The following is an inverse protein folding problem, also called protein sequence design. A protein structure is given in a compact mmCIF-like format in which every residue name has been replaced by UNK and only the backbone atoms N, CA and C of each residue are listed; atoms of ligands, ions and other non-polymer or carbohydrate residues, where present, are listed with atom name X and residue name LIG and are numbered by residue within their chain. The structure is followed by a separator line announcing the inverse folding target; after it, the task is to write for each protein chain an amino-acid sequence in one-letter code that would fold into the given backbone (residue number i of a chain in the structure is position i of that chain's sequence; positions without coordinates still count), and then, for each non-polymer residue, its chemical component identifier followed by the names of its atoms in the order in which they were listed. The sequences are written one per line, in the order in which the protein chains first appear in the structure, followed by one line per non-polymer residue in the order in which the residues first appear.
data_IF_798766528939
#
_entry.id   IF_798766528939
#
_cell.length_a   1.000
_cell.length_b   1.000
_cell.length_c   1.000
_cell.angle_alpha   90.00
_cell.angle_beta   90.00
_cell.angle_gamma   90.00
#
_symmetry.space_group_name_H-M   'P 1'
#
loop_
_entity.id
_entity.type
_entity.pdbx_description
1 polymer ?
#
# COMPACT_ATOMS: atom_id res chain seq x y z
N UNK A 1 19.72 -23.03 18.58
CA UNK A 1 19.58 -22.52 18.31
C UNK A 1 19.91 -21.62 17.73
N UNK A 2 19.26 -21.50 16.75
CA UNK A 2 20.16 -20.56 16.41
C UNK A 2 19.79 -19.43 16.04
N UNK A 3 20.31 -18.20 16.15
CA UNK A 3 19.99 -16.98 15.94
C UNK A 3 19.91 -16.80 14.38
N UNK A 4 20.59 -17.88 13.44
CA UNK A 4 19.98 -17.42 12.16
C UNK A 4 18.42 -18.00 12.23
N UNK A 5 18.34 -19.23 12.90
CA UNK A 5 16.64 -18.94 12.84
C UNK A 5 15.69 -18.32 12.93
N UNK A 6 15.94 -17.30 14.03
CA UNK A 6 15.19 -16.29 14.79
C UNK A 6 15.03 -14.96 13.53
N UNK A 7 16.23 -14.85 12.97
CA UNK A 7 16.32 -13.67 11.81
C UNK A 7 15.47 -14.07 10.40
N UNK A 8 15.58 -15.67 10.26
CA UNK A 8 14.63 -15.61 8.68
C UNK A 8 13.08 -16.16 9.59
N UNK A 9 13.33 -16.10 11.17
CA UNK A 9 11.65 -16.13 11.70
C UNK A 9 11.16 -15.23 11.94
N UNK A 10 11.75 -13.93 11.26
CA UNK A 10 10.41 -12.94 11.44
C UNK A 10 9.41 -12.76 10.62
N UNK A 11 8.26 -12.96 11.32
CA UNK A 11 7.26 -13.48 10.45
C UNK A 11 6.71 -12.20 10.24
N UNK A 12 5.29 -12.17 9.04
CA UNK A 12 5.38 -11.34 8.66
C UNK A 12 4.14 -10.16 9.79
N UNK A 13 3.59 -11.50 10.48
CA UNK A 13 2.89 -10.60 11.85
C UNK A 13 3.39 -9.78 12.93
N UNK A 14 4.79 -9.83 12.85
CA UNK A 14 6.05 -9.30 13.56
C UNK A 14 6.15 -7.97 12.87
N UNK A 15 6.11 -7.85 11.25
CA UNK A 15 6.65 -6.43 10.70
C UNK A 15 5.57 -5.95 10.54
N UNK A 16 5.75 -4.72 10.03
CA UNK A 16 4.52 -3.09 10.58
C UNK A 16 3.56 -3.65 9.09
N UNK A 17 2.49 -3.49 9.18
CA UNK A 17 1.52 -2.71 8.20
C UNK A 17 1.82 -1.63 8.02
N UNK A 18 1.85 -1.32 6.54
CA UNK A 18 1.94 -0.06 7.09
C UNK A 18 0.72 0.54 6.52
N UNK A 19 -0.45 1.48 6.73
CA UNK A 19 -1.48 2.01 6.45
C UNK A 19 -1.27 3.33 5.56
N UNK A 20 -1.65 3.63 4.57
CA UNK A 20 -0.92 4.64 3.58
C UNK A 20 -2.34 5.51 3.28
N UNK A 21 -2.11 6.97 3.70
CA UNK A 21 -3.41 7.59 2.92
C UNK A 21 -2.85 8.78 2.51
N UNK A 22 -3.48 9.71 0.99
CA UNK A 22 -2.39 10.76 0.20
C UNK A 22 -3.79 11.05 -0.07
N UNK A 23 -4.22 12.47 0.22
CA UNK A 23 -5.23 13.43 -0.14
C UNK A 23 -4.57 14.46 -0.61
N UNK A 24 -4.47 15.00 -2.07
CA UNK A 24 -4.14 15.80 -3.13
C UNK A 24 -4.76 17.12 -2.58
N UNK A 25 -4.84 18.13 -3.46
CA UNK A 25 -5.66 19.48 -2.90
C UNK A 25 -6.82 19.30 -3.80
N UNK A 26 -7.07 18.36 -5.12
CA UNK A 26 -7.85 18.20 -5.54
C UNK A 26 -9.13 17.27 -4.93
N UNK A 27 -8.58 16.37 -4.61
CA UNK A 27 -9.44 15.61 -3.67
C UNK A 27 -10.11 16.28 -2.73
N UNK A 28 -9.61 17.02 -2.05
CA UNK A 28 -10.32 18.27 -0.67
C UNK A 28 -11.61 18.76 -1.16
N UNK A 29 -11.63 19.08 -2.47
CA UNK A 29 -13.25 19.32 -3.03
C UNK A 29 -14.19 18.71 -3.02
N UNK A 30 -13.84 17.11 -2.89
CA UNK A 30 -14.72 15.84 -3.00
C UNK A 30 -15.21 15.62 -1.82
N UNK A 31 -15.23 16.41 -0.75
CA UNK A 31 -16.29 15.92 0.17
C UNK A 31 -15.24 14.96 1.54
N UNK A 32 -15.97 14.47 2.31
CA UNK A 32 -15.36 14.08 3.31
C UNK A 32 -14.93 12.44 3.13
N UNK A 33 -15.91 11.95 2.26
CA UNK A 33 -14.99 10.39 1.83
C UNK A 33 -14.25 9.83 1.91
N UNK A 34 -12.89 10.93 0.99
CA UNK A 34 -11.74 11.14 0.48
C UNK A 34 -10.57 11.76 1.85
N UNK A 35 -11.35 12.37 2.63
CA UNK A 35 -10.42 12.98 3.43
C UNK A 35 -9.50 11.81 4.28
N UNK A 36 -8.34 12.53 5.37
CA UNK A 36 -7.72 11.76 5.36
C UNK A 36 -8.04 11.17 6.76
N UNK A 37 -8.88 11.73 7.69
CA UNK A 37 -9.57 10.84 8.73
C UNK A 37 -10.44 9.99 8.13
N UNK A 38 -11.19 10.12 7.05
CA UNK A 38 -11.75 8.76 6.66
C UNK A 38 -10.62 8.13 5.98
N UNK A 39 -10.27 8.28 5.37
CA UNK A 39 -9.28 7.24 4.73
C UNK A 39 -8.85 6.08 6.32
N UNK A 40 -8.24 7.20 7.32
CA UNK A 40 -7.54 6.39 8.02
C UNK A 40 -8.48 5.71 9.49
N UNK A 41 -9.72 5.76 9.62
CA UNK A 41 -10.88 5.26 9.77
C UNK A 41 -11.12 3.88 8.89
N UNK A 42 -11.16 3.66 7.65
CA UNK A 42 -11.32 2.55 6.84
C UNK A 42 -10.03 1.54 6.91
N UNK A 43 -8.78 2.10 7.06
CA UNK A 43 -7.59 1.81 6.90
C UNK A 43 -7.56 0.72 8.55
N UNK A 44 -7.92 1.63 9.63
CA UNK A 44 -7.91 0.98 10.87
C UNK A 44 -8.89 -0.47 11.07
N UNK A 45 -10.29 0.22 10.61
CA UNK A 45 -10.96 -1.19 10.44
C UNK A 45 -10.70 -2.39 10.23
N UNK A 46 -10.30 -2.05 8.33
CA UNK A 46 -9.69 -3.46 8.32
C UNK A 46 -8.68 -3.82 8.37
N UNK A 47 -7.14 -3.26 9.32
CA UNK A 47 -6.98 -3.98 9.91
C UNK A 47 -6.90 -4.39 11.28
N UNK A 48 -7.96 -3.73 12.01
CA UNK A 48 -8.50 -4.66 13.47
C UNK A 48 -9.31 -6.08 12.47
N UNK A 49 -10.11 -5.64 11.39
CA UNK A 49 -10.91 -6.64 11.17
C UNK A 49 -9.99 -7.93 10.54
N UNK A 50 -9.00 -7.82 9.83
CA UNK A 50 -8.29 -8.85 9.41
C UNK A 50 -7.52 -9.25 10.44
N UNK A 51 -6.92 -8.92 11.57
CA UNK A 51 -5.86 -9.15 12.49
C UNK A 51 -4.45 -8.62 12.61
N UNK A 52 -4.58 -6.93 11.34
CA UNK A 52 -3.15 -7.05 11.80
C UNK A 52 -2.78 -6.07 12.98
N UNK A 53 -1.82 -6.33 13.58
CA UNK A 53 -1.57 -6.05 15.23
C UNK A 53 -1.26 -4.52 15.19
N UNK A 54 0.33 -5.03 14.09
CA UNK A 54 1.28 -3.78 14.36
C UNK A 54 1.41 -3.20 12.94
N UNK A 55 0.61 -1.65 13.15
CA UNK A 55 0.34 -0.91 12.63
C UNK A 55 0.68 0.32 12.25
N UNK A 56 0.90 1.23 11.21
CA UNK A 56 1.64 2.66 11.48
C UNK A 56 0.80 3.33 10.09
N UNK A 57 0.52 4.56 11.07
CA UNK A 57 0.24 5.28 9.48
C UNK A 57 0.90 5.92 8.95
N UNK A 58 0.98 6.26 7.44
CA UNK A 58 1.60 6.77 6.83
C UNK A 58 1.25 8.01 6.03
N UNK A 59 1.23 9.12 5.76
CA UNK A 59 0.06 10.01 5.65
C UNK A 59 0.72 11.26 4.78
N UNK A 60 0.24 11.53 3.48
CA UNK A 60 0.91 12.38 2.87
C UNK A 60 -0.85 13.80 2.23
N UNK A 61 -0.56 14.07 3.10
CA UNK A 61 -1.85 15.19 3.24
C UNK A 61 -0.96 16.77 1.93
N UNK A 62 -2.27 16.95 1.01
CA UNK A 62 -2.00 17.74 0.05
C UNK A 62 -0.54 17.17 -0.94
N UNK A 63 -0.20 15.89 -1.29
CA UNK A 63 0.44 15.98 -1.85
C UNK A 63 -0.12 14.93 -3.24
N UNK A 64 0.44 15.73 -4.46
CA UNK A 64 -0.51 15.26 -5.30
C UNK A 64 -0.32 13.55 -6.10
N UNK A 65 -1.06 12.78 -6.64
CA UNK A 65 -0.70 11.40 -7.01
C UNK A 65 0.13 11.42 -8.37
N UNK A 66 0.37 12.48 -9.16
CA UNK A 66 1.19 12.48 -10.28
C UNK A 66 2.73 11.91 -10.06
N UNK A 67 3.14 12.21 -8.77
CA UNK A 67 4.81 11.73 -8.92
C UNK A 67 4.71 11.00 -7.34
N UNK A 68 5.62 10.47 -7.30
CA UNK A 68 6.19 9.91 -5.20
C UNK A 68 7.34 10.52 -4.87
N UNK A 69 7.33 11.85 -5.30
CA UNK A 69 7.79 12.92 -4.34
C UNK A 69 7.34 13.32 -3.11
N UNK A 70 6.96 12.61 -2.55
CA UNK A 70 6.14 12.39 -0.82
C UNK A 70 6.63 12.42 0.30
N UNK A 71 7.15 12.74 1.59
CA UNK A 71 7.51 12.80 2.67
C UNK A 71 7.19 11.28 3.55
N UNK A 72 6.10 11.05 3.54
CA UNK A 72 5.96 9.58 4.16
C UNK A 72 5.84 9.06 2.82
N UNK A 73 5.64 8.85 1.32
CA UNK A 73 5.81 7.97 0.97
C UNK A 73 7.50 7.55 0.90
N UNK A 74 8.08 8.37 1.24
CA UNK A 74 9.51 8.03 1.00
C UNK A 74 10.30 7.39 2.27
N UNK A 75 9.45 7.82 2.86
CA UNK A 75 9.76 6.90 4.57
C UNK A 75 9.59 5.52 4.58
N UNK A 76 7.99 5.67 4.31
CA UNK A 76 7.32 4.32 3.92
C UNK A 76 8.83 2.99 3.07
N UNK A 77 9.28 3.68 1.91
CA UNK A 77 9.99 2.89 1.22
C UNK A 77 11.05 2.62 1.99
N UNK A 78 11.59 3.42 2.94
CA UNK A 78 12.38 3.63 3.91
C UNK A 78 12.85 2.26 4.39
N UNK A 79 11.54 2.27 4.86
CA UNK A 79 11.26 1.04 5.80
C UNK A 79 11.26 -0.35 5.07
N UNK A 80 10.69 -0.49 3.68
CA UNK A 80 10.24 -1.45 3.02
C UNK A 80 12.22 -1.95 2.33
N UNK A 81 13.04 -1.06 2.28
CA UNK A 81 14.17 -1.48 2.07
C UNK A 81 15.26 -2.18 3.39
N UNK A 82 14.70 -1.20 4.83
CA UNK A 82 15.22 -1.89 5.82
C UNK A 82 14.49 -3.45 6.54
N UNK A 83 13.75 -3.59 5.58
CA UNK A 83 12.47 -4.99 5.82
C UNK A 83 11.96 -4.65 6.94
N UNK A 84 11.43 -4.00 7.47
CA UNK A 84 10.75 -3.62 8.40
C UNK A 84 8.79 -3.59 8.09
N UNK A 85 8.83 -4.00 6.77
CA UNK A 85 7.34 -4.16 6.19
C UNK A 85 6.60 -5.23 5.36
N UNK A 86 5.67 -5.43 6.55
CA UNK A 86 4.78 -6.98 5.82
C UNK A 86 4.24 -6.73 4.80
N UNK A 87 3.05 -5.54 5.14
CA UNK A 87 1.96 -5.20 4.40
C UNK A 87 1.70 -3.65 3.86
N UNK A 88 1.15 -3.64 3.22
CA UNK A 88 0.84 -2.38 2.41
C UNK A 88 0.03 -2.54 2.39
N UNK A 89 -1.26 -1.14 2.78
CA UNK A 89 -2.74 -1.72 2.79
C UNK A 89 -3.36 0.15 2.39
N UNK A 90 -3.84 0.65 1.12
CA UNK A 90 -4.41 2.01 1.23
C UNK A 90 -6.01 1.86 1.02
N UNK A 91 -6.60 2.21 0.64
CA UNK A 91 -7.81 2.57 0.41
C UNK A 91 -8.37 2.03 -0.46
N UNK A 92 -7.36 2.53 -1.99
CA UNK A 92 -7.73 2.43 -3.32
C UNK A 92 -6.47 2.77 -4.09
N UNK A 93 -5.95 2.13 -5.22
CA UNK A 93 -5.10 2.18 -6.21
C UNK A 93 -4.91 3.33 -6.35
N UNK A 94 -5.61 4.84 -6.30
CA UNK A 94 -5.55 5.94 -6.38
C UNK A 94 -4.46 6.73 -5.58
N UNK A 95 -4.69 5.99 -4.62
CA UNK A 95 -4.33 6.85 -3.23
C UNK A 95 -2.68 6.28 -3.26
N UNK A 96 -2.13 5.80 -3.67
CA UNK A 96 -0.52 4.92 -4.16
C UNK A 96 -0.39 5.89 -5.43
N UNK A 97 -1.13 6.16 -6.08
CA UNK A 97 -0.45 7.17 -7.05
C UNK A 97 -1.43 6.96 -8.59
N UNK A 98 -1.12 8.23 -9.61
CA UNK A 98 -1.40 8.12 -10.74
C UNK A 98 -0.67 7.94 -11.88
N UNK A 99 0.93 7.41 -11.74
CA UNK A 99 1.87 7.31 -12.33
C UNK A 99 1.62 5.65 -12.49
N UNK A 100 1.07 5.14 -13.90
CA UNK A 100 0.97 3.72 -13.62
C UNK A 100 2.05 2.95 -14.08
N UNK A 101 3.08 3.18 -14.83
CA UNK A 101 4.33 3.13 -14.42
C UNK A 101 4.61 2.68 -13.38
N UNK A 102 5.01 3.66 -12.32
CA UNK A 102 5.92 3.89 -11.23
C UNK A 102 4.69 2.97 -10.00
N UNK A 103 3.68 2.67 -10.30
CA UNK A 103 2.34 2.13 -9.22
C UNK A 103 2.60 0.32 -9.62
N UNK A 104 2.95 0.36 -11.09
CA UNK A 104 2.94 -0.98 -11.64
C UNK A 104 4.13 -1.69 -10.57
N UNK A 105 5.60 -1.07 -10.76
CA UNK A 105 6.82 -0.79 -10.68
C UNK A 105 6.62 -1.39 -9.38
N UNK A 106 5.84 -0.54 -8.41
CA UNK A 106 5.95 -0.89 -6.95
C UNK A 106 5.02 -2.25 -6.64
N UNK A 107 3.97 -1.89 -6.94
CA UNK A 107 3.13 -3.01 -6.73
C UNK A 107 3.43 -4.34 -7.31
N UNK A 108 3.80 -4.46 -8.73
CA UNK A 108 4.18 -5.83 -9.05
C UNK A 108 5.66 -6.45 -8.84
N UNK A 109 6.72 -5.28 -9.01
CA UNK A 109 8.38 -5.84 -8.81
C UNK A 109 8.62 -5.29 -7.41
N UNK A 110 8.54 -4.00 -6.61
CA UNK A 110 9.17 -3.98 -6.10
C UNK A 110 8.33 -4.87 -4.36
N UNK A 111 7.19 -4.66 -3.89
CA UNK A 111 6.72 -5.48 -3.09
C UNK A 111 6.91 -6.82 -3.37
N UNK A 112 6.67 -7.01 -4.08
CA UNK A 112 6.84 -8.63 -4.17
C UNK A 112 8.22 -9.25 -4.17
N UNK A 113 9.31 -8.47 -4.81
CA UNK A 113 10.35 -8.83 -4.57
C UNK A 113 11.06 -8.64 -3.11
N UNK A 114 10.75 -7.57 -2.25
CA UNK A 114 10.18 -7.87 -0.85
C UNK A 114 10.00 -8.31 -0.07
N UNK A 115 8.54 -9.46 -0.38
CA UNK A 115 8.05 -10.13 0.08
C UNK A 115 6.88 -9.57 0.73
N UNK A 116 6.00 -8.30 0.48
CA UNK A 116 5.42 -7.29 0.79
C UNK A 116 3.95 -7.65 0.11
N UNK A 117 3.06 -7.77 1.00
CA UNK A 117 1.71 -8.25 0.34
C UNK A 117 1.16 -6.92 0.82
N UNK A 118 0.50 -6.38 -0.26
CA UNK A 118 -0.15 -5.29 -1.11
C UNK A 118 -2.10 -5.36 -0.94
N UNK A 119 -2.37 -4.54 -0.63
CA UNK A 119 -3.76 -4.79 -0.21
C UNK A 119 -4.51 -3.40 -0.60
N UNK A 120 -5.80 -3.58 -1.91
CA UNK A 120 -6.14 -1.97 -2.16
C UNK A 120 -7.55 -2.08 -1.59
N UNK A 121 -7.87 -1.52 -0.70
CA UNK A 121 -9.65 -2.50 -0.47
C UNK A 121 -10.36 -1.62 -1.32
N UNK A 122 -10.80 -0.53 -2.04
CA UNK A 122 -11.93 -0.63 -2.57
C UNK A 122 -11.67 -1.19 -3.86
N UNK A 123 -10.40 -1.65 -4.19
CA UNK A 123 -10.53 -2.15 -5.92
C UNK A 123 -10.44 -3.93 -5.73
N UNK A 124 -10.59 -4.29 -3.79
CA UNK A 124 -10.58 -5.76 -3.99
C UNK A 124 -9.10 -5.93 -4.81
N UNK A 125 -8.58 -5.58 -4.29
CA UNK A 125 -6.45 -6.11 -4.56
C UNK A 125 -5.98 -6.47 -3.46
N UNK A 126 -5.93 -7.85 -3.37
CA UNK A 126 -5.26 -7.95 -2.40
C UNK A 126 -3.95 -9.26 -2.57
N UNK A 127 -2.66 -9.18 -2.93
CA UNK A 127 -1.73 -9.71 -3.63
C UNK A 127 -1.51 -11.39 -2.91
N UNK A 128 -2.13 -11.40 -1.41
CA UNK A 128 -1.65 -12.91 -0.67
C UNK A 128 -3.12 -13.53 -1.32
N UNK A 129 -4.41 -13.08 -1.98
CA UNK A 129 -5.33 -14.39 -2.61
C UNK A 129 -5.24 -14.20 -4.04
N UNK A 130 -4.17 -13.93 -4.64
CA UNK A 130 -3.67 -14.27 -6.04
C UNK A 130 -2.93 -15.26 -6.35
N UNK A 131 -2.85 -15.77 -7.52
CA UNK A 131 -2.02 -16.77 -7.94
C UNK A 131 -0.69 -16.30 -8.66
N UNK A 132 0.01 -16.68 -8.29
CA UNK A 132 1.44 -16.52 -8.64
C UNK A 132 1.61 -15.53 -9.70
N UNK A 133 0.44 -16.01 -11.05
CA UNK A 133 1.06 -15.52 -11.87
C UNK A 133 -0.54 -14.17 -12.44
N UNK A 134 -1.25 -14.34 -11.29
CA UNK A 134 -2.44 -13.62 -11.64
C UNK A 134 -2.22 -11.85 -11.44
N UNK A 135 -1.55 -11.18 -12.35
CA UNK A 135 -1.58 -9.93 -11.95
C UNK A 135 -2.65 -9.10 -12.58
N UNK A 136 -3.66 -10.28 -13.14
CA UNK A 136 -4.87 -9.54 -13.81
C UNK A 136 -5.52 -8.51 -13.02
N UNK A 137 -5.55 -7.80 -11.73
CA UNK A 137 -6.46 -6.97 -11.46
C UNK A 137 -5.83 -5.81 -11.79
N UNK A 138 -4.42 -5.79 -12.04
CA UNK A 138 -3.26 -5.09 -12.11
C UNK A 138 -3.48 -4.74 -13.45
N UNK A 139 -3.59 -5.15 -14.23
CA UNK A 139 -2.95 -5.29 -15.56
C UNK A 139 -4.88 -4.77 -15.84
N UNK A 140 -5.54 -5.09 -15.33
CA UNK A 140 -7.00 -4.93 -15.88
C UNK A 140 -6.91 -3.00 -15.57
N UNK A 141 -6.52 -2.94 -14.49
CA UNK A 141 -6.54 -1.13 -14.34
C UNK A 141 -5.99 -0.59 -14.90
N UNK A 142 -4.15 -1.07 -15.31
CA UNK A 142 -3.40 -0.33 -16.32
C UNK A 142 -3.94 -0.10 -17.39
N UNK A 143 -4.89 -1.05 -17.93
CA UNK A 143 -4.88 -0.90 -19.61
C UNK A 143 -5.87 -0.45 -19.85
N UNK A 144 -7.03 -0.14 -18.68
CA UNK A 144 -8.09 0.66 -18.87
C UNK A 144 -7.73 2.44 -18.74
N UNK A 145 -6.46 2.67 -17.82
CA UNK A 145 -6.06 4.13 -17.82
C UNK A 145 -5.65 4.16 -19.32
N UNK A 146 -4.56 3.23 -19.98
CA UNK A 146 -3.74 3.77 -21.00
C UNK A 146 -4.54 3.45 -22.66
N UNK A 147 -6.44 2.83 -22.05
CA UNK A 147 -6.89 2.79 -23.27
C UNK A 147 -7.47 4.13 -23.92
N UNK A 148 -7.07 5.07 -22.39
CA UNK A 148 -8.18 5.80 -22.95
C UNK A 148 -6.89 7.34 -24.06
#
# INVERSE_FOLDING_TARGET
MNNRQSYTAVKNNDKLTALYCRLSRDDESQGDSNSIKNQKAILQKYADDNGFANTEFFVDDGYSGTNFDRPDWQRLLSQVEEGNIGTVVVKDMSRLGRDYLKVGYYTEVLFPGSDIRFIAINNNVDSANQQDSDFTPFLNIINEWYAK
#
